data_IF_110659267449
#
_entry.id   IF_110659267449
#
_cell.length_a   1.000
_cell.length_b   1.000
_cell.length_c   1.000
_cell.angle_alpha   90.00
_cell.angle_beta   90.00
_cell.angle_gamma   90.00
#
_symmetry.space_group_name_H-M   'P 1'
#
loop_
_entity.id
_entity.type
_entity.pdbx_description
1 polymer ?
#
# COMPACT_ATOMS: atom_id res chain seq x y z
N UNK A 1 -7.67 -8.52 4.42
CA UNK A 1 -6.92 -7.28 3.85
C UNK A 1 -6.55 -7.84 2.36
N UNK A 2 -6.53 -7.02 1.31
CA UNK A 2 -6.08 -7.67 -0.08
C UNK A 2 -4.82 -7.86 -0.24
N UNK A 3 -4.10 -8.42 -0.67
CA UNK A 3 -2.95 -8.80 -0.96
C UNK A 3 -2.55 -8.37 -2.32
N UNK A 4 -1.75 -7.07 -2.82
CA UNK A 4 -1.63 -6.67 -4.10
C UNK A 4 -0.22 -7.74 -4.87
N UNK A 5 -0.17 -8.12 -6.08
CA UNK A 5 0.56 -8.23 -6.37
C UNK A 5 1.80 -7.92 -6.95
N UNK A 6 2.87 -8.10 -7.15
CA UNK A 6 4.01 -7.32 -7.52
C UNK A 6 4.14 -6.09 -7.94
N UNK A 7 3.10 -6.40 -9.56
CA UNK A 7 2.55 -5.51 -10.71
C UNK A 7 1.90 -4.79 -10.04
N UNK A 8 1.00 -4.76 -8.77
CA UNK A 8 -0.43 -3.63 -8.55
C UNK A 8 0.69 -3.03 -7.61
N UNK A 9 1.60 -3.26 -6.59
CA UNK A 9 2.60 -2.86 -5.96
C UNK A 9 3.36 -1.25 -6.41
N UNK A 10 3.71 -1.47 -8.01
CA UNK A 10 4.66 -1.12 -8.57
C UNK A 10 3.24 0.39 -9.18
N UNK A 11 2.08 0.12 -9.03
CA UNK A 11 1.34 1.06 -9.26
C UNK A 11 0.63 1.94 -8.27
N UNK A 12 0.64 1.09 -7.30
CA UNK A 12 0.49 2.03 -5.65
C UNK A 12 1.32 2.71 -4.78
N UNK A 13 2.54 2.15 -5.23
CA UNK A 13 4.21 3.18 -5.23
C UNK A 13 3.79 4.77 -5.00
N UNK A 14 3.55 4.92 -6.52
CA UNK A 14 3.64 6.24 -7.06
C UNK A 14 2.24 7.37 -6.16
N UNK A 15 0.96 6.08 -5.42
CA UNK A 15 -0.43 6.80 -5.23
C UNK A 15 0.52 7.15 -3.78
N UNK A 16 0.87 6.58 -3.06
CA UNK A 16 1.29 6.84 -1.53
C UNK A 16 2.43 8.08 -1.56
N UNK A 17 2.77 8.16 -2.26
CA UNK A 17 4.21 9.19 -2.45
C UNK A 17 3.63 10.52 -3.14
N UNK A 18 2.34 10.29 -3.71
CA UNK A 18 2.11 11.76 -4.63
C UNK A 18 0.30 12.38 -4.37
N UNK A 19 0.24 10.96 -3.91
CA UNK A 19 -1.65 11.03 -3.03
C UNK A 19 -2.69 10.57 -4.41
N UNK A 20 -2.69 11.53 -5.22
CA UNK A 20 -3.51 11.52 -6.66
C UNK A 20 -2.53 11.48 -8.06
N UNK A 21 -2.92 10.26 -8.69
CA UNK A 21 -1.98 10.18 -10.25
C UNK A 21 -3.36 10.17 -11.35
N UNK A 22 -2.67 10.61 -12.72
CA UNK A 22 -3.61 10.16 -13.66
C UNK A 22 -2.88 9.19 -13.95
N UNK A 23 -3.66 8.22 -14.53
CA UNK A 23 -3.45 6.71 -15.40
C UNK A 23 -1.67 7.09 -16.46
N UNK A 24 -2.29 8.12 -17.00
CA UNK A 24 -0.86 8.41 -17.60
C UNK A 24 0.89 8.85 -16.43
N UNK A 25 0.38 9.46 -15.45
CA UNK A 25 1.36 10.02 -14.92
C UNK A 25 1.80 8.21 -14.15
N UNK A 26 0.85 7.54 -13.74
CA UNK A 26 0.69 6.43 -13.06
C UNK A 26 1.89 5.73 -14.28
N UNK A 27 1.21 5.35 -15.37
CA UNK A 27 2.01 4.61 -16.54
C UNK A 27 3.59 5.18 -16.75
N UNK A 28 4.11 6.43 -16.65
CA UNK A 28 5.02 6.94 -16.63
C UNK A 28 6.12 6.75 -15.65
N UNK A 29 5.60 6.86 -13.95
CA UNK A 29 6.32 6.71 -13.22
C UNK A 29 6.15 4.88 -12.77
N UNK A 30 5.92 4.26 -13.88
CA UNK A 30 5.56 2.68 -13.31
C UNK A 30 6.71 2.03 -14.72
N UNK A 31 6.66 2.60 -15.59
CA UNK A 31 7.50 2.16 -16.96
C UNK A 31 8.37 1.40 -17.27
N UNK A 32 9.55 1.95 -16.25
CA UNK A 32 10.94 1.52 -16.58
C UNK A 32 11.11 0.17 -15.57
N UNK A 33 10.38 0.00 -14.77
CA UNK A 33 9.85 -1.39 -13.90
C UNK A 33 8.82 -2.32 -14.39
N UNK A 34 7.84 -1.95 -15.21
CA UNK A 34 7.42 -3.07 -15.80
C UNK A 34 7.51 -3.28 -17.31
N UNK A 35 8.13 -2.43 -18.04
CA UNK A 35 7.97 -2.38 -19.52
C UNK A 35 6.33 -3.08 -20.09
N UNK A 36 5.54 -2.23 -19.55
CA UNK A 36 4.19 -2.48 -19.90
C UNK A 36 3.85 -1.20 -21.08
N UNK A 37 2.51 -1.83 -21.38
CA UNK A 37 2.13 -0.68 -23.02
C UNK A 37 0.93 0.21 -21.80
N UNK A 38 0.72 1.26 -22.39
CA UNK A 38 -0.10 2.61 -21.76
C UNK A 38 -1.75 1.59 -21.87
N UNK A 39 -2.17 0.57 -22.31
CA UNK A 39 -3.23 0.07 -22.26
C UNK A 39 -2.66 -1.39 -21.49
N UNK A 40 -2.01 -1.74 -20.80
CA UNK A 40 -1.78 -3.19 -20.19
C UNK A 40 -2.02 -2.55 -18.56
N UNK A 41 -1.12 -1.06 -18.69
CA UNK A 41 -1.31 -0.04 -17.41
C UNK A 41 -2.60 -0.07 -17.16
N UNK A 42 -3.25 0.20 -17.75
CA UNK A 42 -5.16 0.80 -17.82
C UNK A 42 -5.62 -0.02 -17.41
N UNK A 43 -5.85 -1.55 -18.23
CA UNK A 43 -6.67 -2.70 -17.93
C UNK A 43 -6.26 -2.98 -16.30
N UNK A 44 -4.90 -2.82 -15.80
CA UNK A 44 -4.49 -3.28 -14.45
C UNK A 44 -4.84 -2.35 -13.52
N UNK A 45 -4.87 -0.71 -13.60
CA UNK A 45 -6.00 -0.08 -12.63
C UNK A 45 -7.45 -0.52 -12.99
N UNK A 46 -8.26 -0.52 -13.85
CA UNK A 46 -8.79 -1.07 -13.71
C UNK A 46 -9.59 -1.90 -13.24
N UNK A 47 -8.65 -3.44 -13.01
CA UNK A 47 -8.83 -4.64 -11.73
C UNK A 47 -8.60 -4.24 -10.74
N UNK A 48 -7.61 -3.08 -10.30
CA UNK A 48 -7.50 -2.09 -9.32
C UNK A 48 -8.56 -2.05 -8.42
N UNK A 49 -9.50 -1.20 -9.41
CA UNK A 49 -10.75 -0.53 -9.04
C UNK A 49 -11.55 -1.79 -8.53
N UNK A 50 -11.88 -2.28 -9.43
CA UNK A 50 -12.59 -3.02 -9.53
C UNK A 50 -12.44 -4.41 -7.81
N UNK A 51 -10.98 -4.25 -7.72
CA UNK A 51 -10.21 -5.12 -6.41
C UNK A 51 -10.61 -3.85 -5.20
N UNK A 52 -10.96 -2.53 -5.10
CA UNK A 52 -11.24 -1.71 -4.27
C UNK A 52 -9.85 -1.57 -3.77
N UNK A 53 -8.61 -2.10 -4.83
CA UNK A 53 -7.27 -1.00 -3.99
C UNK A 53 -7.06 0.69 -4.48
N UNK A 54 -7.92 1.09 -4.83
CA UNK A 54 -7.83 2.25 -5.62
C UNK A 54 -9.21 2.65 -5.86
N UNK A 55 -9.44 4.28 -5.96
CA UNK A 55 -10.63 4.74 -6.36
C UNK A 55 -10.42 5.81 -7.88
N UNK A 56 -11.60 5.62 -8.36
CA UNK A 56 -11.21 7.08 -9.60
C UNK A 56 -11.78 7.77 -8.85
N UNK A 57 -11.27 9.20 -9.32
CA UNK A 57 -11.70 10.68 -8.78
C UNK A 57 -11.25 11.62 -10.46
N UNK A 58 -12.79 12.05 -10.69
CA UNK A 58 -12.79 12.79 -11.88
C UNK A 58 -11.83 14.35 -11.01
N UNK A 59 -11.11 14.86 -12.13
CA UNK A 59 -10.86 16.21 -11.48
C UNK A 59 -10.52 16.66 -12.97
N UNK A 60 -11.29 17.79 -13.05
CA UNK A 60 -11.37 18.83 -13.51
C UNK A 60 -11.33 17.88 -15.52
N UNK A 61 -12.30 16.93 -15.36
CA UNK A 61 -12.87 16.24 -16.48
C UNK A 61 -11.90 14.63 -16.74
N UNK A 62 -10.55 14.69 -16.01
CA UNK A 62 -9.95 13.86 -16.11
C UNK A 62 -10.13 12.78 -15.25
N UNK A 63 -9.94 11.73 -15.49
CA UNK A 63 -10.21 10.27 -14.59
C UNK A 63 -8.64 10.36 -13.78
N UNK A 64 -8.37 10.92 -12.45
CA UNK A 64 -7.16 10.33 -11.70
C UNK A 64 -7.81 9.23 -10.56
N UNK A 65 -6.62 8.74 -9.71
CA UNK A 65 -6.84 7.47 -9.04
C UNK A 65 -5.91 7.54 -7.37
N UNK A 66 -6.80 7.30 -6.60
CA UNK A 66 -6.22 7.47 -5.39
C UNK A 66 -6.24 6.30 -4.80
N UNK A 67 -5.29 5.91 -4.10
CA UNK A 67 -5.02 4.96 -3.20
C UNK A 67 -6.03 4.36 -1.95
N UNK A 68 -6.72 3.27 -1.70
CA UNK A 68 -7.53 3.18 -0.48
C UNK A 68 -7.47 2.33 0.04
N UNK A 69 -6.21 1.84 -0.38
CA UNK A 69 -5.21 1.25 1.21
C UNK A 69 -3.67 1.62 1.48
N UNK A 70 -3.77 1.72 2.31
CA UNK A 70 -2.55 2.68 3.14
C UNK A 70 -0.97 1.72 2.97
N UNK A 71 -0.04 2.43 2.81
CA UNK A 71 1.47 1.71 2.53
C UNK A 71 1.48 0.37 3.94
N UNK A 72 1.06 1.42 5.07
CA UNK A 72 1.43 0.34 6.21
C UNK A 72 0.29 -0.55 6.31
N UNK A 73 -0.74 -0.81 6.21
CA UNK A 73 -2.18 -1.58 5.78
C UNK A 73 -1.30 -3.39 5.16
N UNK A 74 -0.63 -2.56 3.40
CA UNK A 74 -0.15 -3.42 2.64
C UNK A 74 0.90 -4.01 3.40
N UNK A 75 2.01 -3.47 3.67
CA UNK A 75 3.02 -4.08 4.35
C UNK A 75 3.18 -4.92 5.45
N UNK A 76 1.95 -4.37 6.23
CA UNK A 76 1.07 -5.51 7.32
C UNK A 76 0.82 -6.77 6.42
N UNK A 77 0.04 -6.79 5.85
CA UNK A 77 -0.45 -8.00 4.61
C UNK A 77 0.32 -8.52 4.46
N UNK A 78 1.75 -8.20 3.64
CA UNK A 78 2.48 -8.75 2.49
C UNK A 78 3.64 -9.80 3.78
N UNK A 79 3.42 -8.69 5.25
CA UNK A 79 4.34 -9.37 6.69
C UNK A 79 3.75 -10.17 6.53
N UNK A 80 2.42 -10.46 7.32
CA UNK A 80 1.53 -11.43 7.57
C UNK A 80 1.44 -13.08 6.87
N UNK A 81 1.54 -12.32 5.56
CA UNK A 81 1.14 -13.84 4.30
C UNK A 81 2.53 -14.13 4.37
N UNK A 82 4.08 -13.48 4.06
CA UNK A 82 5.16 -14.08 4.14
C UNK A 82 5.33 -15.08 5.41
N UNK A 83 5.48 -14.72 6.92
CA UNK A 83 5.22 -15.00 8.07
C UNK A 83 3.98 -16.58 7.95
N UNK A 84 3.02 -16.58 7.35
CA UNK A 84 2.11 -17.42 7.30
C UNK A 84 3.06 -18.37 6.12
N UNK A 85 3.40 -18.37 4.95
CA UNK A 85 2.74 -19.11 4.03
C UNK A 85 5.04 -19.40 3.77
N UNK A 86 6.10 -19.16 4.05
CA UNK A 86 7.44 -19.23 4.32
C UNK A 86 7.99 -19.48 5.25
N UNK A 87 7.18 -19.15 7.06
CA UNK A 87 8.25 -19.26 7.75
C UNK A 87 7.23 -20.15 8.75
N UNK A 88 6.05 -20.63 8.12
CA UNK A 88 5.09 -21.56 8.76
C UNK A 88 4.79 -20.97 10.37
N UNK A 89 4.59 -19.99 10.05
CA UNK A 89 4.23 -18.98 11.58
C UNK A 89 3.05 -18.07 11.71
N UNK A 90 2.19 -18.46 12.61
CA UNK A 90 1.11 -17.20 13.05
C UNK A 90 1.68 -16.32 13.47
N UNK A 91 3.23 -16.61 14.29
CA UNK A 91 3.01 -15.55 14.69
C UNK A 91 3.38 -14.56 14.14
N UNK A 92 2.95 -13.09 15.14
CA UNK A 92 3.23 -11.79 14.13
C UNK A 92 5.02 -11.41 13.87
N UNK A 93 5.32 -10.72 12.48
CA UNK A 93 6.76 -10.70 12.72
C UNK A 93 7.79 -9.98 13.36
N UNK A 94 8.37 -9.92 14.79
CA UNK A 94 9.54 -9.60 14.96
C UNK A 94 9.44 -8.40 14.54
N UNK A 95 9.25 -6.62 15.25
CA UNK A 95 9.60 -5.86 14.42
C UNK A 95 10.98 -5.26 14.32
N UNK A 96 11.50 -6.21 14.87
CA UNK A 96 13.10 -6.60 14.97
C UNK A 96 13.23 -6.44 13.83
N UNK A 97 13.23 -7.67 13.00
CA UNK A 97 13.12 -8.17 11.84
C UNK A 97 13.44 -6.83 10.84
N UNK A 98 12.63 -5.65 11.16
CA UNK A 98 12.49 -4.66 9.84
C UNK A 98 13.76 -3.93 10.68
N UNK A 99 14.42 -3.51 11.25
CA UNK A 99 15.23 -2.61 12.16
C UNK A 99 15.92 -2.32 11.58
N UNK A 100 16.81 -3.55 10.55
CA UNK A 100 17.88 -3.32 9.10
C UNK A 100 17.36 -2.56 7.83
N UNK A 101 15.95 -2.82 7.73
CA UNK A 101 15.83 -2.09 6.38
C UNK A 101 15.81 -0.96 6.17
N UNK A 102 15.34 -0.71 5.10
CA UNK A 102 15.31 0.99 4.36
C UNK A 102 14.17 1.33 4.30
N UNK A 103 13.36 0.48 4.85
CA UNK A 103 11.72 0.65 5.08
C UNK A 103 11.23 1.55 6.03
N UNK A 104 12.04 2.25 7.40
CA UNK A 104 11.71 3.37 8.34
C UNK A 104 12.01 4.69 7.80
N UNK A 105 11.06 5.06 7.17
CA UNK A 105 11.25 6.58 7.09
C UNK A 105 10.41 7.30 8.46
N UNK A 106 10.73 8.45 8.62
CA UNK A 106 10.04 9.08 9.88
C UNK A 106 8.68 9.26 9.30
N UNK A 107 7.94 9.34 8.43
CA UNK A 107 7.01 9.76 7.79
C UNK A 107 6.21 8.10 8.36
N UNK A 108 6.79 7.23 8.15
CA UNK A 108 6.01 5.51 8.45
C UNK A 108 6.24 5.61 9.57
N UNK A 109 7.29 5.67 10.65
CA UNK A 109 7.02 6.05 12.21
C UNK A 109 6.07 6.54 12.58
N UNK A 110 5.82 8.08 12.16
CA UNK A 110 4.42 8.47 12.33
C UNK A 110 2.93 8.35 12.24
N UNK A 111 3.17 7.43 11.21
CA UNK A 111 1.87 6.59 10.89
C UNK A 111 1.47 5.38 11.32
N UNK A 112 2.73 4.81 11.93
CA UNK A 112 3.10 3.52 12.97
C UNK A 112 2.56 4.02 13.87
N UNK A 113 2.77 4.76 14.64
CA UNK A 113 2.97 6.14 15.57
C UNK A 113 1.29 5.93 16.16
N UNK A 114 0.87 6.40 15.06
CA UNK A 114 -0.51 7.03 15.31
C UNK A 114 -1.84 5.45 15.13
N UNK A 115 -1.32 4.90 14.41
CA UNK A 115 -2.24 3.39 14.35
C UNK A 115 -1.88 2.79 16.02
N UNK A 116 -0.80 2.84 16.82
CA UNK A 116 -0.81 2.33 17.87
C UNK A 116 -1.54 2.87 18.66
N UNK A 117 -1.48 4.20 18.99
CA UNK A 117 -2.45 5.18 19.94
C UNK A 117 -4.02 4.87 19.58
N UNK A 118 -4.03 4.52 18.32
CA UNK A 118 -5.65 4.33 17.91
C UNK A 118 -6.02 2.65 18.36
N UNK A 119 -5.41 1.46 18.81
CA UNK A 119 -4.93 -0.13 18.99
C UNK A 119 -4.76 -0.03 20.49
N UNK A 120 -4.15 1.19 21.34
CA UNK A 120 -4.10 1.37 22.92
C UNK A 120 -5.27 2.54 23.35
N UNK A 121 -6.13 2.95 22.50
CA UNK A 121 -7.57 3.23 23.09
C UNK A 121 -7.64 2.77 24.26
N UNK A 122 -7.99 3.95 25.74
CA UNK A 122 -7.67 3.84 26.60
C UNK A 122 -8.34 2.37 27.33
N UNK A 123 -6.70 1.53 27.82
CA UNK A 123 -6.94 0.92 28.94
C UNK A 123 -7.50 1.51 30.55
N UNK A 124 -8.78 1.85 30.34
CA UNK A 124 -10.09 2.49 31.45
C UNK A 124 -8.90 0.97 32.61
N UNK A 125 -8.53 1.33 33.21
CA UNK A 125 -7.73 1.08 34.70
C UNK A 125 -8.18 2.11 35.18
N UNK A 126 -9.84 2.32 35.90
CA UNK A 126 -9.76 2.86 37.40
C UNK A 126 -11.21 2.25 37.59
N UNK A 127 -11.31 1.17 38.01
CA UNK A 127 -12.38 1.04 39.39
C UNK A 127 -12.40 -0.65 39.89
#
# INVERSE_FOLDING_TARGET
>A
MLRPTDFELKLLRPLWRRGRLSARELHEASAAETEWSYSATRKTLDRMVEKGMIRVEPVHGLNTYVALQSKLQTVAALASAFARDVLETDAPLPAAAFVHSKLVSHDEIAELEALLAQMSGPDGKDQ
#
